data_IF_489520481213
#
_entry.id   IF_489520481213
#
_cell.length_a   1.000
_cell.length_b   1.000
_cell.length_c   1.000
_cell.angle_alpha   90.00
_cell.angle_beta   90.00
_cell.angle_gamma   90.00
#
_symmetry.space_group_name_H-M   'P 1'
#
loop_
_entity.id
_entity.type
_entity.pdbx_description
1 polymer ?
#
# COMPACT_ATOMS: atom_id res chain seq x y z
N UNK A 1 -67.70 -13.52 -32.97
CA UNK A 1 -66.96 -12.49 -31.72
C UNK A 1 -65.62 -12.83 -31.06
N UNK A 2 -64.69 -11.92 -32.10
CA UNK A 2 -63.34 -11.84 -32.32
C UNK A 2 -62.83 -11.29 -30.96
N UNK A 3 -61.84 -11.96 -30.28
CA UNK A 3 -60.71 -11.80 -29.28
C UNK A 3 -59.43 -12.23 -29.79
N UNK A 4 -58.57 -11.28 -30.01
CA UNK A 4 -57.03 -11.14 -30.40
C UNK A 4 -56.30 -11.04 -29.15
N UNK A 5 -55.70 -12.02 -28.90
CA UNK A 5 -54.55 -11.99 -28.03
C UNK A 5 -52.83 -11.86 -28.59
N UNK A 6 -53.06 -10.66 -28.33
CA UNK A 6 -51.23 -10.44 -28.91
C UNK A 6 -50.46 -10.30 -27.37
N UNK A 7 -49.09 -9.66 -27.81
CA UNK A 7 -48.26 -9.53 -27.07
C UNK A 7 -47.74 -10.81 -25.84
N UNK A 8 -46.58 -10.63 -25.57
CA UNK A 8 -45.11 -10.49 -25.57
C UNK A 8 -44.07 -11.18 -25.68
N UNK A 9 -43.13 -10.88 -26.04
CA UNK A 9 -41.45 -11.85 -26.32
C UNK A 9 -40.83 -10.56 -25.03
N UNK A 10 -40.74 -11.65 -23.82
CA UNK A 10 -39.45 -10.67 -23.26
C UNK A 10 -38.77 -11.51 -23.67
N UNK A 11 -37.75 -11.01 -24.23
CA UNK A 11 -36.17 -10.90 -24.13
C UNK A 11 -35.14 -10.19 -23.22
N UNK A 12 -35.12 -10.27 -22.25
CA UNK A 12 -34.06 -9.82 -21.27
C UNK A 12 -33.27 -10.22 -20.39
N UNK A 13 -32.23 -10.76 -21.73
CA UNK A 13 -30.99 -11.16 -21.46
C UNK A 13 -29.75 -9.76 -20.95
N UNK A 14 -30.52 -9.24 -20.00
CA UNK A 14 -29.36 -8.55 -19.24
C UNK A 14 -27.87 -9.20 -19.30
N UNK A 15 -26.92 -9.18 -20.10
CA UNK A 15 -25.78 -9.37 -20.23
C UNK A 15 -25.02 -7.96 -19.10
N UNK A 16 -24.91 -8.01 -18.20
CA UNK A 16 -24.24 -7.54 -17.18
C UNK A 16 -22.88 -8.10 -18.19
N UNK A 17 -22.63 -7.17 -19.06
CA UNK A 17 -21.00 -6.73 -19.61
C UNK A 17 -19.92 -6.76 -18.43
N UNK A 18 -19.81 -8.12 -18.02
CA UNK A 18 -18.60 -8.55 -17.00
C UNK A 18 -17.29 -7.77 -17.93
N UNK A 19 -17.36 -6.29 -17.63
CA UNK A 19 -15.98 -5.84 -17.61
C UNK A 19 -15.08 -6.94 -16.71
N UNK A 20 -14.75 -7.69 -17.72
CA UNK A 20 -13.30 -8.27 -17.05
C UNK A 20 -12.31 -7.23 -16.49
N UNK A 21 -12.90 -6.92 -14.97
CA UNK A 21 -11.90 -5.42 -13.90
C UNK A 21 -10.08 -6.45 -14.19
N UNK A 22 -9.80 -6.15 -15.21
CA UNK A 22 -8.22 -6.63 -15.34
C UNK A 22 -7.55 -6.41 -13.80
N UNK A 23 -8.12 -7.14 -12.86
CA UNK A 23 -7.32 -7.13 -11.72
C UNK A 23 -5.91 -6.57 -11.40
N UNK A 24 -5.27 -7.46 -12.65
CA UNK A 24 -3.91 -7.21 -12.92
C UNK A 24 -3.46 -5.56 -13.63
N UNK A 25 -4.45 -5.13 -13.85
CA UNK A 25 -4.16 -3.66 -14.60
C UNK A 25 -4.38 -2.48 -13.44
N UNK A 26 -5.00 -2.84 -12.30
CA UNK A 26 -5.63 -2.26 -11.62
C UNK A 26 -4.28 -2.30 -10.28
N UNK A 27 -3.95 -3.61 -10.23
CA UNK A 27 -2.82 -3.82 -9.12
C UNK A 27 -1.54 -2.76 -9.20
N UNK A 28 -1.08 -3.03 -10.50
CA UNK A 28 0.04 -2.36 -11.04
C UNK A 28 0.05 -0.65 -11.22
N UNK A 29 -1.26 -0.09 -11.36
CA UNK A 29 -1.16 1.77 -11.73
C UNK A 29 -1.58 2.28 -10.03
N UNK A 30 -2.13 1.12 -8.84
CA UNK A 30 -2.22 1.59 -8.01
C UNK A 30 -0.94 1.74 -7.01
N UNK A 31 0.15 1.04 -7.53
CA UNK A 31 1.10 1.17 -6.53
C UNK A 31 2.41 1.96 -6.74
N UNK A 32 2.33 2.90 -5.57
CA UNK A 32 3.41 3.78 -5.51
C UNK A 32 4.83 3.53 -4.79
N UNK A 33 5.70 3.57 -5.75
CA UNK A 33 7.42 3.01 -5.31
C UNK A 33 8.13 4.55 -4.46
N UNK A 34 8.11 4.48 -3.19
CA UNK A 34 9.31 5.70 -2.47
C UNK A 34 10.17 5.14 -2.36
N UNK A 35 11.37 5.84 -2.10
CA UNK A 35 12.73 5.42 -1.33
C UNK A 35 12.64 6.27 -0.32
N UNK A 36 12.95 5.94 1.42
CA UNK A 36 12.39 5.96 2.54
C UNK A 36 13.83 5.61 3.58
N UNK A 37 14.05 7.03 3.82
CA UNK A 37 15.75 7.18 4.34
C UNK A 37 15.44 7.17 6.05
N UNK A 38 16.05 6.24 6.74
CA UNK A 38 15.14 6.39 8.42
C UNK A 38 16.44 6.10 9.29
N UNK A 39 16.69 6.64 10.31
CA UNK A 39 17.39 6.12 11.55
C UNK A 39 16.57 5.62 12.82
N UNK A 40 17.28 4.85 13.05
CA UNK A 40 16.78 3.75 13.89
C UNK A 40 17.30 4.35 15.57
N UNK A 41 16.32 3.97 16.83
CA UNK A 41 16.86 5.09 17.80
C UNK A 41 18.13 4.61 18.28
N UNK A 42 18.65 3.03 17.79
CA UNK A 42 19.59 2.11 18.91
C UNK A 42 19.77 1.37 17.36
N UNK A 43 21.44 1.36 17.40
CA UNK A 43 22.02 -0.06 16.49
C UNK A 43 21.00 -1.43 16.90
N UNK A 44 20.33 -1.83 15.67
CA UNK A 44 19.77 -3.31 15.74
C UNK A 44 20.60 -4.48 16.27
N UNK A 45 20.16 -5.05 17.01
CA UNK A 45 20.67 -5.96 18.17
C UNK A 45 20.60 -7.70 17.51
N UNK A 46 20.47 -7.18 16.17
CA UNK A 46 20.13 -8.81 15.17
C UNK A 46 18.53 -8.87 14.53
N UNK A 47 18.41 -9.87 13.99
CA UNK A 47 16.98 -10.18 12.99
C UNK A 47 16.98 -9.68 11.88
N UNK A 48 16.06 -9.91 11.62
CA UNK A 48 15.80 -9.40 10.12
C UNK A 48 14.81 -7.92 10.05
N UNK A 49 15.64 -7.33 9.39
CA UNK A 49 15.90 -5.61 9.28
C UNK A 49 14.48 -5.65 8.04
N UNK A 50 14.42 -6.66 7.08
CA UNK A 50 13.30 -6.82 6.30
C UNK A 50 12.12 -6.97 6.64
N UNK A 51 12.00 -7.84 7.69
CA UNK A 51 10.76 -8.28 8.63
C UNK A 51 10.05 -7.10 9.15
N UNK A 52 10.72 -6.48 9.71
CA UNK A 52 10.44 -5.19 10.97
C UNK A 52 9.88 -4.17 9.79
N UNK A 53 10.81 -3.68 8.72
CA UNK A 53 10.16 -2.70 8.10
C UNK A 53 8.72 -3.03 7.15
N UNK A 54 8.70 -4.25 6.75
CA UNK A 54 7.61 -4.84 6.07
C UNK A 54 6.69 -4.69 7.08
N UNK A 55 6.82 -4.97 8.45
CA UNK A 55 5.68 -4.93 9.37
C UNK A 55 5.14 -4.05 9.86
N UNK A 56 6.14 -2.73 10.02
CA UNK A 56 6.50 -1.35 10.36
C UNK A 56 5.57 -0.49 9.04
N UNK A 57 6.10 -0.13 8.29
CA UNK A 57 5.34 0.58 6.90
C UNK A 57 3.79 -0.20 6.66
N UNK A 58 4.08 -1.57 6.42
CA UNK A 58 2.24 -1.87 6.19
C UNK A 58 1.07 -1.73 7.37
N UNK A 59 1.73 -1.94 8.40
CA UNK A 59 1.12 -1.22 9.76
C UNK A 59 0.65 0.76 9.78
N UNK A 60 1.68 1.17 9.73
CA UNK A 60 1.62 2.80 9.72
C UNK A 60 1.07 3.31 8.51
N UNK A 61 1.23 2.41 7.11
CA UNK A 61 0.26 2.77 5.89
C UNK A 61 -1.22 2.41 6.19
N UNK A 62 -1.75 1.29 6.77
CA UNK A 62 -2.53 0.84 7.48
C UNK A 62 -3.61 2.01 7.99
N UNK A 63 -2.59 2.49 9.10
CA UNK A 63 -3.51 3.46 10.22
C UNK A 63 -3.57 4.91 9.20
N UNK A 64 -3.26 5.19 8.60
CA UNK A 64 -3.09 6.57 7.88
C UNK A 64 -4.42 5.71 6.20
N UNK A 65 -4.34 5.00 6.17
CA UNK A 65 -5.41 4.68 5.01
C UNK A 65 -7.17 4.86 5.29
N UNK A 66 -7.83 5.59 4.63
CA UNK A 66 -9.33 5.64 4.97
C UNK A 66 -9.91 4.19 4.90
N UNK A 67 -11.15 4.26 6.11
CA UNK A 67 -11.37 3.15 6.52
C UNK A 67 -12.70 2.48 5.04
N UNK A 68 -12.08 1.06 5.05
CA UNK A 68 -12.88 0.76 4.16
C UNK A 68 -11.77 0.18 2.80
N UNK A 69 -10.53 0.56 2.74
CA UNK A 69 -9.74 0.55 2.22
C UNK A 69 -8.73 -0.81 2.53
N UNK A 70 -8.03 -1.70 1.66
CA UNK A 70 -7.16 -2.69 2.18
C UNK A 70 -6.07 -2.39 1.01
N UNK A 71 -4.70 -2.65 2.11
CA UNK A 71 -3.56 -2.46 1.48
C UNK A 71 -3.39 -3.35 0.25
N UNK A 72 -2.40 -2.87 -0.99
CA UNK A 72 -2.12 -3.70 -1.78
C UNK A 72 -0.28 -3.45 -1.67
N UNK A 73 0.37 -4.63 -1.16
CA UNK A 73 1.56 -4.41 -1.14
C UNK A 73 2.55 -4.97 -2.35
N UNK A 74 4.09 -4.35 -2.62
CA UNK A 74 4.71 -4.25 -3.55
C UNK A 74 5.94 -4.76 -3.12
N UNK A 75 7.00 -4.21 -3.61
CA UNK A 75 8.44 -4.89 -2.94
C UNK A 75 8.76 -4.20 -1.71
N UNK A 76 9.52 -4.45 -1.48
CA UNK A 76 10.20 -3.88 -0.21
C UNK A 76 11.55 -4.02 -0.08
N UNK A 77 12.83 -2.91 -0.25
CA UNK A 77 13.94 -3.95 0.05
C UNK A 77 14.75 -2.03 0.61
N UNK A 78 15.76 -3.03 1.00
CA UNK A 78 16.49 -2.26 2.22
C UNK A 78 18.20 -1.99 1.85
N UNK A 79 18.86 -1.39 2.43
CA UNK A 79 20.29 -1.14 2.53
C UNK A 79 20.66 -0.14 3.53
N UNK A 80 22.18 -0.51 3.49
CA UNK A 80 22.77 0.33 4.65
C UNK A 80 23.46 -0.75 5.77
N UNK A 81 23.78 -0.19 7.42
CA UNK A 81 23.86 1.12 7.47
C UNK A 81 24.88 1.83 6.87
N UNK A 82 24.33 3.42 6.38
CA UNK A 82 25.45 4.16 5.68
C UNK A 82 25.33 5.40 6.89
N UNK A 83 26.53 5.95 7.40
CA UNK A 83 26.86 6.65 8.35
C UNK A 83 25.72 6.64 9.80
N UNK A 84 25.01 5.21 9.67
CA UNK A 84 23.79 5.43 10.72
C UNK A 84 22.31 5.22 10.62
N UNK A 85 22.32 5.55 9.23
CA UNK A 85 20.99 5.57 8.17
C UNK A 85 20.53 4.23 7.05
N UNK A 86 19.53 4.41 6.97
CA UNK A 86 19.01 3.26 6.03
C UNK A 86 18.13 3.64 5.31
N UNK A 87 18.44 2.78 4.15
CA UNK A 87 17.70 3.24 2.56
C UNK A 87 16.60 2.24 2.80
N UNK A 88 15.54 2.85 2.86
CA UNK A 88 14.24 1.34 2.25
C UNK A 88 13.33 1.67 1.05
N UNK A 89 13.75 1.00 0.21
CA UNK A 89 12.58 1.49 -1.41
C UNK A 89 11.76 0.58 -0.89
N UNK A 90 10.23 0.82 -0.85
CA UNK A 90 9.47 0.60 -0.45
C UNK A 90 8.15 0.57 -1.60
N UNK A 91 6.99 -0.40 -2.43
CA UNK A 91 6.03 -0.11 -3.25
C UNK A 91 4.74 -0.35 -2.09
N UNK A 92 4.21 0.24 -2.05
CA UNK A 92 2.75 0.26 -1.36
C UNK A 92 1.38 0.84 -2.19
N UNK A 93 0.47 0.60 -2.21
CA UNK A 93 -1.01 1.14 -2.92
C UNK A 93 -2.15 0.86 -1.80
N UNK A 94 -3.40 0.50 -2.08
CA UNK A 94 -4.39 0.40 -1.63
C UNK A 94 -5.48 0.42 -2.79
N UNK A 95 -6.77 -0.38 -2.53
CA UNK A 95 -7.82 -0.66 -3.49
C UNK A 95 -8.29 0.33 -3.84
N UNK A 96 -8.59 1.16 -3.06
CA UNK A 96 -9.52 2.89 -2.96
C UNK A 96 -8.30 3.92 -3.38
N UNK A 97 -7.09 3.93 -3.82
CA UNK A 97 -6.19 5.14 -3.35
C UNK A 97 -5.54 4.97 -5.23
N UNK A 98 -5.14 6.25 -5.61
CA UNK A 98 -4.54 6.28 -7.00
C UNK A 98 -2.84 6.58 -6.44
N UNK A 99 -1.84 6.11 -7.14
CA UNK A 99 -0.75 6.11 -6.38
C UNK A 99 -0.41 7.76 -6.31
N UNK A 100 -0.57 8.35 -6.88
CA UNK A 100 -0.40 9.57 -6.25
C UNK A 100 -0.76 10.37 -5.06
N UNK A 101 -2.28 9.56 -4.61
CA UNK A 101 -2.64 9.52 -3.07
C UNK A 101 -1.73 8.84 -2.27
N UNK A 102 -1.39 7.65 -2.47
CA UNK A 102 -0.34 6.89 -1.79
C UNK A 102 0.98 7.79 -1.80
N UNK A 103 1.89 8.03 -2.68
CA UNK A 103 3.01 9.06 -2.65
C UNK A 103 2.40 10.06 -1.41
N UNK A 104 1.55 10.83 -1.95
CA UNK A 104 0.91 11.89 -0.73
C UNK A 104 1.32 11.13 0.96
N UNK A 105 0.16 10.16 1.29
CA UNK A 105 0.64 9.54 2.32
C UNK A 105 1.83 9.22 2.50
N UNK A 106 2.74 8.99 1.82
CA UNK A 106 4.00 8.26 2.33
C UNK A 106 4.89 9.42 3.05
N UNK A 107 4.87 10.38 1.73
CA UNK A 107 5.30 11.73 1.89
C UNK A 107 5.13 12.32 3.47
N UNK A 108 4.21 11.99 3.54
CA UNK A 108 3.69 13.28 5.17
C UNK A 108 4.45 12.24 6.12
N UNK A 109 4.95 10.97 6.37
CA UNK A 109 6.12 10.35 7.11
C UNK A 109 7.16 11.17 7.32
N UNK A 110 7.48 11.96 6.18
CA UNK A 110 8.63 12.77 6.46
C UNK A 110 8.85 13.62 7.83
N UNK A 111 10.09 13.04 8.53
CA UNK A 111 10.08 13.82 9.85
C UNK A 111 9.40 12.92 10.85
N UNK A 112 8.64 12.29 10.70
CA UNK A 112 7.53 11.47 11.85
C UNK A 112 9.00 10.02 12.02
N UNK A 113 8.69 9.72 13.77
CA UNK A 113 9.03 8.84 14.48
C UNK A 113 7.93 7.69 14.55
N UNK A 114 8.35 6.48 14.19
CA UNK A 114 7.21 5.70 14.20
C UNK A 114 7.96 4.33 15.61
N UNK A 115 7.19 3.78 16.16
CA UNK A 115 7.60 2.93 17.02
C UNK A 115 8.46 1.50 16.34
N UNK A 116 9.38 1.21 16.84
CA UNK A 116 10.02 -0.36 16.34
C UNK A 116 8.54 -1.48 16.57
N UNK A 117 8.88 -2.49 15.73
CA UNK A 117 8.17 -3.86 16.13
C UNK A 117 8.72 -4.57 16.67
N UNK A 118 10.13 -4.46 17.18
CA UNK A 118 10.87 -5.36 17.91
C UNK A 118 11.86 -6.31 17.07
N UNK A 119 11.46 -6.93 16.05
CA UNK A 119 12.09 -7.84 15.35
C UNK A 119 13.34 -7.41 15.45
N UNK A 120 14.13 -6.33 15.88
CA UNK A 120 15.33 -5.94 15.63
C UNK A 120 15.90 -5.41 17.34
N UNK A 121 15.21 -5.27 18.03
CA UNK A 121 16.08 -4.84 19.00
C UNK A 121 15.71 -2.78 19.12
N UNK A 122 14.84 -2.21 18.14
CA UNK A 122 14.85 -1.17 17.80
C UNK A 122 13.34 -0.88 18.60
N UNK A 123 13.68 0.56 18.86
CA UNK A 123 12.21 0.92 19.97
C UNK A 123 11.74 2.21 19.04
N UNK A 124 12.21 2.80 18.27
CA UNK A 124 11.91 3.85 17.47
C UNK A 124 12.41 4.29 16.37
N UNK A 125 11.82 4.38 14.63
CA UNK A 125 12.44 4.83 13.77
C UNK A 125 12.41 5.99 13.37
N UNK A 126 13.11 6.87 12.94
CA UNK A 126 12.77 8.52 12.50
C UNK A 126 12.65 8.60 11.14
N UNK A 127 11.83 8.89 10.17
CA UNK A 127 11.88 8.80 9.09
C UNK A 127 12.16 10.48 8.43
N UNK A 128 13.56 10.38 8.05
CA UNK A 128 13.98 11.61 7.78
C UNK A 128 13.87 12.01 6.08
N UNK A 129 13.71 11.69 5.69
CA UNK A 129 13.51 11.61 3.81
C UNK A 129 12.44 10.86 3.25
N UNK A 130 11.77 11.45 2.66
CA UNK A 130 10.80 10.30 1.69
C UNK A 130 10.44 10.87 0.42
N UNK A 131 11.10 10.28 -0.59
CA UNK A 131 11.25 10.57 -2.02
C UNK A 131 10.59 9.50 -2.94
N UNK A 132 9.10 9.84 -3.65
CA UNK A 132 8.45 9.09 -4.17
C UNK A 132 8.56 10.21 -6.03
#
# INVERSE_FOLDING_TARGET
>A
MLFKFVTVATAFFSIVSASTVNLETRQVGQLATCTIVTTPSNTPNGGSLLDEFIILFNQEYSDDLPPGNAIVTGSTSFTGPSGGRYTVTKSLGATGLTADQTRTIMRNWQGQTFAGRGQVGVTSWSINTVTC
#
